data_IF_829539774149
#
_entry.id   IF_829539774149
#
_cell.length_a   1.000
_cell.length_b   1.000
_cell.length_c   1.000
_cell.angle_alpha   90.00
_cell.angle_beta   90.00
_cell.angle_gamma   90.00
#
_symmetry.space_group_name_H-M   'P 1'
#
loop_
_entity.id
_entity.type
_entity.pdbx_description
1 polymer ?
#
# COMPACT_ATOMS: atom_id res chain seq x y z
N UNK A 1 9.36 -8.67 20.02
CA UNK A 1 8.46 -6.97 20.24
C UNK A 1 9.63 -5.93 20.02
N UNK A 2 10.31 -5.91 21.22
CA UNK A 2 11.66 -4.99 21.59
C UNK A 2 12.58 -5.43 20.02
N UNK A 3 12.91 -6.56 19.39
CA UNK A 3 13.39 -6.81 18.63
C UNK A 3 12.87 -5.71 16.86
N UNK A 4 11.80 -6.05 16.96
CA UNK A 4 11.36 -5.48 15.76
C UNK A 4 11.68 -3.98 15.67
N UNK A 5 11.55 -3.04 16.80
CA UNK A 5 11.64 -1.69 17.61
C UNK A 5 13.42 -1.64 16.88
N UNK A 6 14.37 -2.64 17.77
CA UNK A 6 15.64 -2.37 17.51
C UNK A 6 15.72 -2.43 15.63
N UNK A 7 15.02 -3.58 14.84
CA UNK A 7 15.15 -3.26 13.62
C UNK A 7 14.90 -2.24 12.64
N UNK A 8 13.36 -2.05 13.12
CA UNK A 8 13.60 -0.57 12.48
C UNK A 8 14.37 0.69 13.08
N UNK A 9 14.50 0.91 13.84
CA UNK A 9 15.79 1.61 14.14
C UNK A 9 17.30 1.48 13.59
N UNK A 10 17.13 0.46 12.76
CA UNK A 10 18.53 0.37 12.10
C UNK A 10 18.22 0.61 10.99
N UNK A 11 17.23 0.29 10.05
CA UNK A 11 17.10 0.36 8.79
C UNK A 11 16.28 1.86 8.59
N UNK A 12 15.83 2.63 9.32
CA UNK A 12 15.52 3.58 9.34
C UNK A 12 17.37 4.87 10.06
N UNK A 13 17.62 4.30 10.70
CA UNK A 13 18.40 5.12 11.22
C UNK A 13 19.27 6.08 9.73
N UNK A 14 19.26 5.93 8.74
CA UNK A 14 19.72 6.89 7.66
C UNK A 14 18.47 8.16 7.37
N UNK A 15 17.43 7.57 7.82
CA UNK A 15 16.41 8.88 7.07
C UNK A 15 16.33 9.75 8.61
N UNK A 16 16.86 9.21 9.85
CA UNK A 16 16.30 9.30 10.50
C UNK A 16 17.28 9.39 11.99
N UNK A 17 18.37 9.84 11.52
CA UNK A 17 19.66 10.13 12.37
C UNK A 17 19.56 10.51 14.18
N UNK A 18 18.74 11.14 14.28
CA UNK A 18 18.73 11.53 15.86
C UNK A 18 17.48 10.46 17.03
N UNK A 19 17.36 9.28 15.94
CA UNK A 19 15.87 8.11 15.98
C UNK A 19 14.95 8.52 15.61
N UNK A 20 14.09 7.33 15.41
CA UNK A 20 12.60 7.03 15.63
C UNK A 20 11.74 7.78 16.30
N UNK A 21 10.86 9.22 16.21
CA UNK A 21 10.06 9.48 17.38
C UNK A 21 9.13 8.22 17.61
N UNK A 22 8.53 9.06 18.75
CA UNK A 22 7.82 7.79 19.31
C UNK A 22 6.18 7.49 18.82
N UNK A 23 5.97 8.95 18.37
CA UNK A 23 4.28 8.43 17.63
C UNK A 23 5.12 8.21 15.70
N UNK A 24 5.63 8.10 15.61
CA UNK A 24 6.57 7.14 13.46
C UNK A 24 6.76 5.99 14.33
N UNK A 25 7.22 6.06 15.11
CA UNK A 25 7.19 4.55 15.63
C UNK A 25 5.93 3.58 15.59
N UNK A 26 5.76 4.00 16.58
CA UNK A 26 3.87 3.83 16.70
C UNK A 26 3.31 3.59 15.48
N UNK A 27 3.09 4.20 14.31
CA UNK A 27 2.91 4.20 13.22
C UNK A 27 3.40 3.43 12.17
N UNK A 28 4.83 3.12 12.38
CA UNK A 28 5.41 1.99 11.42
C UNK A 28 5.40 0.72 12.12
N UNK A 29 4.88 0.14 13.34
CA UNK A 29 4.72 -0.82 14.58
C UNK A 29 3.23 -1.46 13.91
N UNK A 30 2.06 -0.10 13.54
CA UNK A 30 0.84 -0.37 13.19
C UNK A 30 0.76 -0.71 12.00
N UNK A 31 1.44 -0.64 10.66
CA UNK A 31 1.49 -0.87 9.76
C UNK A 31 2.07 -2.44 9.49
N UNK A 32 3.25 -2.73 10.34
CA UNK A 32 3.76 -4.23 10.39
C UNK A 32 2.51 -5.12 10.71
N UNK A 33 2.07 -4.81 11.82
CA UNK A 33 1.25 -5.54 12.50
C UNK A 33 0.05 -5.82 11.61
N UNK A 34 -0.64 -4.67 11.16
CA UNK A 34 -2.26 -4.11 10.53
C UNK A 34 -2.12 -5.60 9.15
N UNK A 35 -0.61 -5.23 8.47
CA UNK A 35 -0.26 -5.59 6.98
C UNK A 35 0.02 -6.87 6.88
N UNK A 36 0.82 -7.21 8.27
CA UNK A 36 1.66 -8.62 8.63
C UNK A 36 2.83 -8.94 7.59
N UNK A 37 3.42 -7.31 7.52
CA UNK A 37 4.97 -7.20 6.38
C UNK A 37 5.97 -7.31 7.25
N UNK A 38 6.83 -7.57 6.84
CA UNK A 38 8.67 -7.58 7.59
C UNK A 38 9.23 -6.22 7.19
N UNK A 39 10.11 -5.65 8.57
CA UNK A 39 10.41 -4.61 8.82
C UNK A 39 11.22 -4.27 7.76
N UNK A 40 11.99 -5.19 6.65
CA UNK A 40 12.90 -4.70 5.67
C UNK A 40 11.99 -4.77 4.58
N UNK A 41 10.38 -5.09 4.31
CA UNK A 41 10.15 -4.60 3.21
C UNK A 41 9.02 -3.47 3.18
N UNK A 42 9.09 -2.91 5.04
CA UNK A 42 8.09 -1.21 4.93
C UNK A 42 9.40 -0.48 4.65
N UNK A 43 10.99 -0.65 4.87
CA UNK A 43 11.71 -0.10 4.26
C UNK A 43 11.61 -0.08 3.05
N UNK A 44 11.94 -1.18 2.26
CA UNK A 44 12.01 -0.66 0.70
C UNK A 44 11.07 0.23 0.11
N UNK A 45 9.56 -0.32 0.91
CA UNK A 45 8.43 0.60 0.46
C UNK A 45 8.98 2.25 0.56
N UNK A 46 9.50 2.91 1.96
CA UNK A 46 9.90 3.48 2.11
C UNK A 46 10.80 4.69 1.56
N UNK A 47 11.74 3.49 1.17
CA UNK A 47 12.99 4.44 -0.08
C UNK A 47 12.12 4.87 -1.46
N UNK A 48 11.03 3.78 -1.73
CA UNK A 48 10.49 3.43 -2.96
C UNK A 48 9.41 5.33 -2.77
N UNK A 49 8.99 5.29 -1.30
CA UNK A 49 8.04 6.64 -1.28
C UNK A 49 8.82 7.64 -1.30
N UNK A 50 9.85 7.84 -0.70
CA UNK A 50 11.48 8.87 -1.11
C UNK A 50 11.59 9.00 -2.56
N UNK A 51 11.87 8.25 -3.08
CA UNK A 51 12.20 8.30 -4.24
C UNK A 51 10.87 8.97 -5.38
N UNK A 52 9.89 8.84 -5.03
CA UNK A 52 8.52 8.83 -5.75
C UNK A 52 8.29 10.30 -5.53
N UNK A 53 8.58 10.68 -3.92
CA UNK A 53 7.97 12.16 -3.48
C UNK A 53 8.96 13.06 -3.85
N UNK A 54 10.55 12.66 -3.80
CA UNK A 54 11.69 13.73 -3.91
C UNK A 54 12.74 14.01 -3.00
N UNK A 55 13.90 14.62 -3.03
CA UNK A 55 14.44 14.69 -1.54
C UNK A 55 14.36 15.38 -1.00
N UNK A 56 13.24 16.27 -0.80
CA UNK A 56 12.74 17.25 0.27
C UNK A 56 12.16 16.30 1.35
N UNK A 57 11.05 15.03 0.95
CA UNK A 57 10.72 14.39 1.84
C UNK A 57 11.70 13.42 2.21
N UNK A 58 12.83 13.18 2.25
CA UNK A 58 13.71 12.24 2.87
C UNK A 58 13.85 12.40 4.61
N UNK A 59 13.37 12.92 5.31
CA UNK A 59 13.03 13.22 6.25
C UNK A 59 11.78 12.38 7.04
N UNK A 60 12.26 11.54 7.87
CA UNK A 60 11.14 10.86 8.42
C UNK A 60 10.28 11.58 9.49
N UNK A 61 9.51 12.05 9.60
CA UNK A 61 8.80 12.68 10.36
C UNK A 61 7.18 12.35 10.27
N UNK A 62 6.49 13.04 11.23
CA UNK A 62 4.66 12.59 11.18
C UNK A 62 4.26 13.18 10.34
N UNK A 63 4.57 14.00 9.35
CA UNK A 63 4.11 14.10 8.46
C UNK A 63 4.47 13.28 7.47
N UNK A 64 5.20 12.48 6.83
CA UNK A 64 5.81 12.13 5.88
C UNK A 64 5.48 10.64 6.17
N UNK A 65 5.25 9.96 7.52
CA UNK A 65 4.84 9.08 7.86
C UNK A 65 3.33 8.61 7.82
N UNK A 66 2.50 10.00 7.69
CA UNK A 66 1.26 9.65 7.85
C UNK A 66 0.68 9.46 6.01
N UNK A 67 1.78 10.23 5.46
CA UNK A 67 1.87 9.96 3.36
C UNK A 67 2.13 8.57 3.60
N UNK A 68 3.36 8.33 3.79
CA UNK A 68 3.74 6.89 3.62
C UNK A 68 2.52 5.98 4.06
N UNK A 69 2.15 6.16 5.12
CA UNK A 69 0.87 5.38 5.56
C UNK A 69 -0.24 4.56 5.15
N UNK A 70 -0.41 6.07 4.19
CA UNK A 70 -1.90 6.22 3.01
C UNK A 70 -1.09 5.04 1.73
N UNK A 71 -0.15 5.79 1.48
CA UNK A 71 0.83 5.07 -0.20
C UNK A 71 0.59 3.31 0.47
N UNK A 72 1.24 3.17 1.18
CA UNK A 72 0.99 1.19 1.65
C UNK A 72 -0.56 1.13 1.87
N UNK A 73 -1.40 1.75 2.46
CA UNK A 73 -2.95 1.10 2.90
C UNK A 73 -3.35 1.46 1.16
N UNK A 74 -3.13 2.60 0.24
CA UNK A 74 -4.07 2.63 -1.36
C UNK A 74 -3.10 1.27 -2.06
N UNK A 75 -1.71 1.04 -1.79
CA UNK A 75 -1.15 0.09 -2.66
C UNK A 75 -1.44 -1.35 -2.38
N UNK A 76 -1.96 -1.56 -1.12
CA UNK A 76 -2.87 -2.63 -0.63
C UNK A 76 -4.06 -3.07 -0.87
N UNK A 77 -4.62 -1.72 -0.86
CA UNK A 77 -6.16 -1.97 -1.56
C UNK A 77 -6.55 -2.09 -2.89
N UNK A 78 -5.17 -1.68 -3.80
CA UNK A 78 -5.26 -1.76 -5.27
C UNK A 78 -4.83 -3.17 -5.29
N UNK A 79 -3.93 -3.99 -4.60
CA UNK A 79 -3.54 -5.31 -4.72
C UNK A 79 -4.61 -5.99 -4.72
N UNK A 80 -5.90 -5.88 -3.59
CA UNK A 80 -6.87 -6.37 -2.79
C UNK A 80 -7.47 -6.44 -4.20
N UNK A 81 -8.01 -5.31 -4.56
CA UNK A 81 -9.00 -5.38 -5.61
C UNK A 81 -8.61 -5.69 -7.22
N UNK A 82 -7.41 -5.76 -7.09
CA UNK A 82 -6.41 -6.48 -8.37
C UNK A 82 -6.43 -7.97 -8.74
N UNK A 83 -6.82 -8.36 -7.79
CA UNK A 83 -7.60 -10.04 -7.67
C UNK A 83 -8.64 -9.48 -8.29
N UNK A 84 -8.65 -10.26 -9.96
CA UNK A 84 -9.98 -10.32 -10.75
C UNK A 84 -10.84 -11.26 -9.50
N UNK A 85 -11.41 -11.52 -8.87
CA UNK A 85 -12.76 -12.17 -8.54
C UNK A 85 -12.97 -12.63 -9.61
N UNK A 86 -12.43 -14.02 -10.21
CA UNK A 86 -13.17 -14.57 -11.11
C UNK A 86 -14.25 -14.41 -11.71
N UNK A 87 -14.13 -13.05 -13.12
CA UNK A 87 -15.40 -12.83 -14.13
C UNK A 87 -15.57 -14.21 -14.53
N UNK A 88 -16.69 -14.83 -13.90
CA UNK A 88 -16.76 -16.24 -14.59
C UNK A 88 -17.72 -15.38 -15.88
N UNK A 89 -17.71 -15.80 -17.20
CA UNK A 89 -17.80 -15.52 -18.39
C UNK A 89 -19.33 -16.10 -18.39
N UNK A 90 -20.55 -15.06 -17.65
CA UNK A 90 -21.78 -15.18 -17.18
C UNK A 90 -22.21 -14.31 -18.88
N UNK A 91 -22.80 -15.56 -19.56
CA UNK A 91 -23.15 -15.36 -20.54
C UNK A 91 -24.62 -14.65 -20.32
N UNK A 92 -24.76 -13.31 -21.04
CA UNK A 92 -26.02 -12.79 -21.03
C UNK A 92 -25.90 -12.91 -23.03
N UNK A 93 -26.91 -14.19 -23.74
CA UNK A 93 -26.75 -13.51 -24.34
C UNK A 93 -27.69 -12.65 -25.17
N UNK A 94 -27.37 -11.39 -25.52
CA UNK A 94 -28.06 -10.38 -25.79
C UNK A 94 -28.83 -10.44 -26.88
N UNK A 95 -30.43 -11.22 -26.63
CA UNK A 95 -31.24 -11.71 -27.53
C UNK A 95 -31.57 -10.75 -28.45
N UNK A 96 -30.95 -11.52 -29.94
CA UNK A 96 -31.35 -10.64 -31.20
C UNK A 96 -33.22 -10.89 -31.54
N UNK A 97 -33.66 -9.43 -30.61
CA UNK A 97 -34.96 -9.12 -31.23
C UNK A 97 -34.96 -8.63 -32.43
N UNK A 98 -34.76 -9.69 -33.37
CA UNK A 98 -34.91 -9.66 -35.16
C UNK A 98 -36.55 -9.15 -34.92
N UNK A 99 -36.75 -8.05 -34.90
CA UNK A 99 -38.56 -7.27 -35.50
C UNK A 99 -38.01 -7.64 -37.30
N UNK A 100 -39.15 -7.25 -37.94
CA UNK A 100 -39.46 -7.51 -39.10
C UNK A 100 -39.77 -8.57 -39.98
N UNK A 101 -40.26 -9.22 -40.85
CA UNK A 101 -41.69 -8.57 -41.28
C UNK A 101 -42.63 -9.44 -41.83
N UNK A 102 -44.06 -9.22 -42.20
CA UNK A 102 -45.21 -9.87 -42.14
C UNK A 102 -44.96 -10.79 -43.31
N UNK A 103 -45.13 -12.63 -43.30
CA UNK A 103 -45.58 -12.86 -44.25
C UNK A 103 -47.05 -13.56 -44.01
N UNK A 104 -47.89 -12.59 -44.51
CA UNK A 104 -49.85 -13.13 -44.60
C UNK A 104 -50.43 -12.22 -45.14
#
# INVERSE_FOLDING_TARGET
MEDIVGELNELFAASSPDGLPKDVLAELQSLLRVHSIAPQELFYKWESFCLKMGSEETKLNLETVRLFKRDVQESLERETRSKPGRQLPTATPRAAAATDVFGM
#
